data_IF_702213588717
#
_entry.id   IF_702213588717
#
_cell.length_a   1.000
_cell.length_b   1.000
_cell.length_c   1.000
_cell.angle_alpha   90.00
_cell.angle_beta   90.00
_cell.angle_gamma   90.00
#
_symmetry.space_group_name_H-M   'P 1'
#
loop_
_entity.id
_entity.type
_entity.pdbx_description
1 polymer ?
#
# COMPACT_ATOMS: atom_id res chain seq x y z
N UNK A 1 -4.17 -7.10 -0.07
CA UNK A 1 -5.13 -7.19 0.47
C UNK A 1 -5.40 -8.18 0.56
N UNK A 2 -5.93 -9.33 1.65
CA UNK A 2 -6.18 -10.57 1.36
C UNK A 2 -7.90 -10.40 1.26
N UNK A 3 -8.20 -11.36 -0.14
CA UNK A 3 -9.60 -11.89 -0.76
C UNK A 3 -10.62 -11.83 0.85
N UNK A 4 -11.36 -11.01 1.26
CA UNK A 4 -12.62 -11.47 2.18
C UNK A 4 -12.94 -12.89 2.07
N UNK A 5 -13.11 -13.41 1.21
CA UNK A 5 -13.74 -14.77 1.08
C UNK A 5 -12.61 -15.87 1.41
N UNK A 6 -11.55 -15.69 1.23
CA UNK A 6 -10.45 -16.18 1.30
C UNK A 6 -10.28 -16.63 2.91
N UNK A 7 -10.55 -15.05 3.23
CA UNK A 7 -10.26 -15.19 5.24
C UNK A 7 -11.52 -15.98 5.64
N UNK A 8 -12.41 -15.83 5.41
CA UNK A 8 -13.95 -16.47 5.78
C UNK A 8 -13.55 -18.03 5.70
N UNK A 9 -13.43 -18.56 4.12
CA UNK A 9 -13.34 -19.85 4.08
C UNK A 9 -12.19 -20.71 5.17
N UNK A 10 -11.04 -19.67 5.31
CA UNK A 10 -9.30 -20.36 5.60
C UNK A 10 -8.81 -19.70 6.85
N UNK A 11 -10.02 -19.26 7.97
CA UNK A 11 -9.61 -18.20 8.91
C UNK A 11 -8.91 -18.84 9.92
N UNK A 12 -8.32 -20.41 10.19
CA UNK A 12 -7.25 -21.23 10.43
C UNK A 12 -6.01 -20.81 9.83
N UNK A 13 -6.07 -20.23 8.49
CA UNK A 13 -4.24 -20.78 7.90
C UNK A 13 -4.08 -18.73 8.52
N UNK A 14 -5.11 -17.85 8.22
CA UNK A 14 -5.15 -16.52 8.46
C UNK A 14 -5.12 -16.32 10.05
N UNK A 15 -5.25 -17.34 10.63
CA UNK A 15 -4.24 -17.04 12.27
C UNK A 15 -2.94 -17.32 12.85
N UNK A 16 -2.76 -18.25 11.83
CA UNK A 16 -1.57 -19.38 11.90
C UNK A 16 -0.76 -18.91 11.34
N UNK A 17 -1.18 -17.67 10.09
CA UNK A 17 -0.26 -16.30 9.53
C UNK A 17 0.05 -15.31 10.55
N UNK A 18 -1.13 -14.49 11.40
CA UNK A 18 -0.86 -13.63 12.25
C UNK A 18 0.41 -14.16 13.29
N UNK A 19 -0.09 -15.59 14.00
CA UNK A 19 0.53 -15.70 15.02
C UNK A 19 1.93 -15.71 14.49
N UNK A 20 2.66 -16.99 13.76
CA UNK A 20 3.98 -16.39 12.67
C UNK A 20 4.81 -15.26 12.46
N UNK A 21 3.69 -14.08 12.25
CA UNK A 21 4.02 -12.48 11.71
C UNK A 21 4.33 -12.12 13.59
N UNK A 22 4.01 -12.46 14.60
CA UNK A 22 3.70 -12.05 15.96
C UNK A 22 3.06 -10.75 15.82
N UNK A 23 1.44 -10.41 14.90
CA UNK A 23 0.89 -9.59 14.67
C UNK A 23 -0.34 -9.50 15.39
N UNK A 24 -0.35 -8.24 15.98
CA UNK A 24 -1.37 -8.19 16.81
C UNK A 24 -2.90 -7.38 16.45
N UNK A 25 -3.48 -8.29 15.82
CA UNK A 25 -4.90 -8.25 15.25
C UNK A 25 -5.84 -9.16 15.83
N UNK A 26 -7.34 -8.44 15.83
CA UNK A 26 -8.33 -9.36 16.21
C UNK A 26 -9.23 -9.69 15.36
N UNK A 27 -8.74 -11.15 15.21
CA UNK A 27 -9.43 -12.10 14.04
C UNK A 27 -11.04 -11.90 14.26
N UNK A 28 -11.23 -12.18 15.48
CA UNK A 28 -12.13 -13.15 16.00
C UNK A 28 -13.40 -11.99 15.82
N UNK A 29 -12.53 -10.73 16.62
CA UNK A 29 -13.59 -9.18 15.91
C UNK A 29 -13.85 -9.17 14.56
N UNK A 30 -13.00 -9.33 13.60
CA UNK A 30 -13.30 -9.16 12.42
C UNK A 30 -14.09 -9.84 12.10
N UNK A 31 -14.31 -11.31 12.57
CA UNK A 31 -15.47 -12.53 11.60
C UNK A 31 -16.89 -11.58 12.20
N UNK A 32 -16.66 -11.27 13.29
CA UNK A 32 -18.52 -10.80 14.01
C UNK A 32 -18.82 -9.55 12.96
N UNK A 33 -17.55 -8.33 12.90
CA UNK A 33 -18.13 -7.06 12.24
C UNK A 33 -18.51 -8.10 10.66
N UNK A 34 -17.41 -8.52 9.79
CA UNK A 34 -18.39 -9.53 8.74
C UNK A 34 -19.74 -10.12 8.37
N UNK A 35 -19.90 -10.85 9.36
CA UNK A 35 -21.51 -11.26 9.88
C UNK A 35 -22.38 -10.19 10.01
N UNK A 36 -21.90 -9.32 10.61
CA UNK A 36 -22.85 -8.17 10.66
C UNK A 36 -22.79 -7.19 9.79
N UNK A 37 -21.91 -6.99 9.02
CA UNK A 37 -22.04 -6.13 7.32
C UNK A 37 -22.54 -6.83 6.71
N UNK A 38 -22.87 -8.59 6.84
CA UNK A 38 -23.49 -9.54 5.73
C UNK A 38 -24.82 -9.39 6.37
N UNK A 39 -25.35 -9.33 7.59
CA UNK A 39 -26.67 -9.45 8.08
C UNK A 39 -27.32 -8.41 7.62
N UNK A 40 -26.34 -7.12 7.74
CA UNK A 40 -26.82 -5.65 7.33
C UNK A 40 -27.52 -5.63 5.93
N UNK A 41 -26.73 -5.93 4.82
CA UNK A 41 -27.03 -6.33 3.48
C UNK A 41 -28.35 -7.02 3.22
N UNK A 42 -27.87 -8.24 4.10
CA UNK A 42 -29.25 -9.12 3.41
C UNK A 42 -30.55 -8.10 4.27
N UNK A 43 -30.74 -7.80 5.54
CA UNK A 43 -32.11 -7.03 6.04
C UNK A 43 -32.46 -5.87 4.95
N UNK A 44 -31.69 -4.98 4.41
CA UNK A 44 -31.79 -4.22 3.60
C UNK A 44 -32.41 -4.43 2.45
N UNK A 45 -31.55 -5.44 1.78
CA UNK A 45 -31.96 -5.99 0.49
C UNK A 45 -33.45 -6.67 0.41
N UNK A 46 -33.80 -7.28 1.65
CA UNK A 46 -35.66 -7.75 1.83
C UNK A 46 -36.16 -6.89 2.29
N UNK A 47 -35.56 -5.55 2.63
CA UNK A 47 -37.15 -4.44 2.97
C UNK A 47 -36.91 -3.57 1.70
N UNK A 48 -36.06 -3.77 0.77
CA UNK A 48 -36.38 -3.09 -0.67
C UNK A 48 -37.09 -3.97 -1.40
N UNK A 49 -36.99 -5.03 -1.44
CA UNK A 49 -37.98 -6.15 -1.99
C UNK A 49 -39.32 -5.83 -0.96
N UNK A 50 -39.49 -5.75 0.02
CA UNK A 50 -40.87 -5.25 0.50
C UNK A 50 -41.77 -4.28 0.35
N UNK A 51 -40.75 -3.25 0.00
CA UNK A 51 -41.27 -2.03 -0.92
C UNK A 51 -41.57 -1.63 -2.27
N UNK A 52 -40.89 -3.02 -2.72
CA UNK A 52 -40.70 -2.65 -4.39
C UNK A 52 -42.27 -3.35 -4.39
N UNK A 53 -42.80 -4.66 -3.31
CA UNK A 53 -44.07 -5.31 -3.87
C UNK A 53 -44.94 -4.30 -2.97
N UNK A 54 -45.17 -3.67 -1.93
CA UNK A 54 -46.04 -2.76 -1.92
C UNK A 54 -46.24 -1.65 -2.67
N UNK A 55 -44.91 -1.09 -3.55
CA UNK A 55 -45.09 0.11 -4.51
C UNK A 55 -46.43 -0.86 -5.25
N UNK A 56 -46.27 -1.62 -6.21
CA UNK A 56 -46.64 -2.66 -6.71
C UNK A 56 -48.12 -2.64 -6.72
N UNK A 57 -48.43 -2.71 -5.63
CA UNK A 57 -50.16 -2.89 -4.66
C UNK A 57 -50.71 -1.59 -5.17
N UNK A 58 -49.85 -0.35 -4.26
CA UNK A 58 -50.13 1.06 -4.52
C UNK A 58 -50.42 1.59 -5.60
N UNK A 59 -49.31 1.01 -6.78
CA UNK A 59 -50.21 1.31 -8.27
C UNK A 59 -51.25 0.46 -8.96
N UNK A 60 -51.62 -0.41 -8.68
CA UNK A 60 -52.92 -1.14 -9.08
C UNK A 60 -54.03 -0.40 -8.36
N UNK A 61 -53.73 -0.55 -6.87
CA UNK A 61 -54.85 0.23 -5.99
C UNK A 61 -55.28 1.94 -6.91
N UNK A 62 -54.05 2.49 -6.96
CA UNK A 62 -54.49 3.88 -7.45
C UNK A 62 -54.95 3.69 -9.24
N UNK A 63 -54.95 2.92 -10.22
CA UNK A 63 -55.73 2.42 -11.32
C UNK A 63 -57.15 1.98 -11.18
N UNK A 64 -57.48 1.38 -9.81
CA UNK A 64 -58.77 1.15 -9.45
C UNK A 64 -59.57 2.43 -8.54
N UNK A 65 -58.83 3.51 -8.56
CA UNK A 65 -59.33 5.13 -8.03
C UNK A 65 -59.37 4.35 -6.50
N UNK A 66 -59.13 3.66 -6.15
CA UNK A 66 -58.69 3.31 -4.51
C UNK A 66 -57.99 4.00 -3.71
N UNK A 67 -57.97 4.84 -2.16
CA UNK A 67 -56.67 5.38 -1.64
C UNK A 67 -56.05 4.76 -1.04
N UNK A 68 -54.25 4.20 -1.25
CA UNK A 68 -53.36 3.51 -0.71
C UNK A 68 -53.13 4.14 0.53
N UNK A 69 -53.58 4.45 1.64
CA UNK A 69 -53.65 5.16 2.73
C UNK A 69 -52.60 4.02 3.37
N UNK A 70 -52.63 2.94 4.01
CA UNK A 70 -52.44 1.75 4.66
C UNK A 70 -50.67 1.33 3.60
N UNK A 71 -51.07 1.20 2.68
CA UNK A 71 -49.86 0.96 1.65
C UNK A 71 -48.47 2.20 1.91
N UNK A 72 -49.24 3.65 1.84
CA UNK A 72 -48.33 4.32 2.10
C UNK A 72 -47.94 4.61 3.47
N UNK A 73 -48.21 4.34 4.28
CA UNK A 73 -47.73 4.42 5.99
C UNK A 73 -46.87 3.21 6.30
N UNK A 74 -47.18 1.94 5.59
CA UNK A 74 -46.04 0.99 5.26
C UNK A 74 -44.83 1.14 4.94
N UNK A 75 -44.87 1.66 4.00
CA UNK A 75 -43.66 2.13 3.13
C UNK A 75 -43.08 3.48 3.60
N UNK A 76 -43.58 4.09 4.29
CA UNK A 76 -43.15 5.45 5.32
C UNK A 76 -42.16 4.74 6.44
N UNK A 77 -42.84 3.59 6.96
CA UNK A 77 -41.85 2.79 8.14
C UNK A 77 -40.79 2.18 7.74
N UNK A 78 -41.33 1.22 6.71
CA UNK A 78 -40.05 0.87 5.96
C UNK A 78 -38.89 1.65 5.73
N UNK A 79 -39.40 2.71 4.71
CA UNK A 79 -38.27 3.69 4.63
C UNK A 79 -37.54 4.08 5.34
N UNK A 80 -38.09 4.51 6.54
CA UNK A 80 -37.14 4.75 7.76
C UNK A 80 -36.43 3.82 8.16
N UNK A 81 -36.59 2.42 7.78
CA UNK A 81 -36.09 1.64 8.98
C UNK A 81 -34.58 1.05 8.02
N UNK A 82 -34.88 0.94 6.11
CA UNK A 82 -33.95 0.91 5.43
C UNK A 82 -33.05 2.31 5.34
N UNK A 83 -33.28 3.69 5.78
CA UNK A 83 -32.47 4.50 6.48
C UNK A 83 -31.33 4.74 7.24
N UNK A 84 -32.15 3.99 8.71
CA UNK A 84 -31.47 3.31 9.81
C UNK A 84 -30.21 2.31 9.39
N UNK A 85 -30.63 1.16 9.10
CA UNK A 85 -29.89 0.17 8.62
C UNK A 85 -28.81 0.80 7.62
N UNK A 86 -29.19 1.96 6.34
CA UNK A 86 -28.34 2.19 5.72
C UNK A 86 -27.02 3.15 6.65
N UNK A 87 -26.96 4.10 7.26
CA UNK A 87 -26.53 4.55 8.20
C UNK A 87 -25.42 3.21 9.21
N UNK A 88 -26.02 2.18 10.16
CA UNK A 88 -25.40 1.77 10.50
C UNK A 88 -24.28 1.00 9.66
N UNK A 89 -24.40 0.43 8.27
CA UNK A 89 -24.32 -0.13 7.19
C UNK A 89 -23.08 0.58 6.92
N UNK A 90 -22.79 1.84 6.94
CA UNK A 90 -22.22 2.73 6.34
C UNK A 90 -20.71 2.49 7.51
N UNK A 91 -21.31 2.75 8.55
CA UNK A 91 -20.27 2.91 9.25
C UNK A 91 -19.53 1.24 9.87
N UNK A 92 -20.12 0.22 9.89
CA UNK A 92 -19.99 -0.88 9.67
C UNK A 92 -18.32 -1.10 8.93
N UNK A 93 -19.05 -1.00 7.46
CA UNK A 93 -18.62 -0.90 6.19
C UNK A 93 -17.02 -0.30 6.47
N UNK A 94 -17.20 0.93 6.76
CA UNK A 94 -15.53 1.85 7.22
C UNK A 94 -15.20 1.18 7.86
N UNK A 95 -15.46 0.41 9.05
CA UNK A 95 -14.78 0.08 10.26
C UNK A 95 -14.37 -1.48 9.45
N UNK A 96 -14.55 -1.99 8.83
CA UNK A 96 -14.80 -3.55 8.50
C UNK A 96 -13.19 -2.62 7.02
N UNK A 97 -13.05 -1.92 6.24
CA UNK A 97 -12.46 -1.91 5.17
C UNK A 97 -10.97 -1.20 5.81
N UNK A 98 -11.01 -0.51 7.13
CA UNK A 98 -10.06 -0.22 8.50
C UNK A 98 -9.38 -1.58 8.50
N UNK A 99 -9.86 -2.32 9.04
CA UNK A 99 -9.56 -3.40 9.77
C UNK A 99 -9.26 -4.56 8.39
N UNK A 100 -9.15 -4.77 7.69
CA UNK A 100 -9.03 -5.65 6.36
C UNK A 100 -7.98 -5.02 5.90
N UNK A 101 -7.42 -3.25 5.62
CA UNK A 101 -6.54 -2.71 5.18
C UNK A 101 -5.06 -3.52 6.49
N UNK A 102 -5.82 -3.55 7.80
CA UNK A 102 -4.24 -3.94 8.48
C UNK A 102 -4.24 -5.38 8.60
N UNK A 103 -4.66 -6.14 7.94
CA UNK A 103 -4.32 -7.59 7.81
C UNK A 103 -3.31 -7.80 7.20
N UNK A 104 -1.56 -8.56 7.73
CA UNK A 104 -0.83 -8.75 6.82
C UNK A 104 -0.79 -9.94 6.27
N UNK A 105 -0.23 -9.94 4.44
CA UNK A 105 0.03 -10.76 3.74
C UNK A 105 0.17 -11.93 4.42
N UNK A 106 -0.25 -13.77 3.96
CA UNK A 106 0.25 -14.47 4.37
C UNK A 106 1.60 -15.30 4.32
N UNK A 107 2.83 -15.41 5.15
CA UNK A 107 4.24 -15.87 4.91
C UNK A 107 3.95 -16.86 3.94
N UNK A 108 5.40 -17.20 3.41
CA UNK A 108 5.57 -18.29 2.60
C UNK A 108 5.76 -19.32 3.33
N UNK A 109 5.26 -21.10 3.33
CA UNK A 109 5.47 -21.60 4.12
C UNK A 109 6.93 -22.12 4.79
N UNK A 110 8.11 -22.10 3.98
CA UNK A 110 9.28 -22.28 3.83
C UNK A 110 10.21 -21.09 4.92
N UNK A 111 9.21 -20.04 5.48
CA UNK A 111 10.30 -18.95 6.26
C UNK A 111 9.83 -19.23 7.53
N UNK A 112 11.27 -19.23 8.09
CA UNK A 112 10.96 -19.45 9.89
C UNK A 112 10.33 -18.71 10.47
N UNK A 113 9.53 -19.27 11.56
CA UNK A 113 8.60 -18.33 12.72
C UNK A 113 9.63 -17.55 13.38
N UNK A 114 10.00 -16.55 13.63
CA UNK A 114 10.67 -15.55 15.06
C UNK A 114 11.19 -14.63 14.44
N UNK A 115 12.10 -13.98 14.89
CA UNK A 115 12.77 -12.88 14.44
C UNK A 115 13.78 -13.09 13.64
N UNK A 116 14.56 -11.71 13.78
CA UNK A 116 15.65 -11.76 12.61
C UNK A 116 17.02 -13.06 13.28
N UNK A 117 17.14 -13.32 13.98
CA UNK A 117 17.85 -14.70 14.66
C UNK A 117 17.86 -16.07 14.25
N UNK A 118 16.37 -16.28 13.47
CA UNK A 118 15.81 -16.73 12.75
C UNK A 118 15.88 -17.31 11.56
N UNK A 119 16.47 -16.24 10.84
CA UNK A 119 17.07 -16.20 9.55
C UNK A 119 17.73 -17.12 8.92
N UNK A 120 17.47 -17.77 7.66
CA UNK A 120 18.28 -19.11 7.43
C UNK A 120 18.90 -18.36 6.62
N UNK A 121 20.28 -18.31 6.15
CA UNK A 121 21.18 -17.96 5.15
C UNK A 121 20.35 -19.53 3.66
N UNK A 122 20.08 -18.93 2.92
CA UNK A 122 19.93 -19.39 1.76
C UNK A 122 20.66 -20.08 0.89
N UNK A 123 21.75 -19.25 0.47
CA UNK A 123 23.09 -19.14 -0.33
C UNK A 123 24.01 -18.28 0.09
N UNK A 124 24.97 -19.05 -0.41
CA UNK A 124 26.54 -17.97 0.20
C UNK A 124 26.98 -18.50 -1.10
N UNK A 125 28.14 -17.04 -1.93
CA UNK A 125 28.97 -16.94 -3.05
C UNK A 125 30.10 -16.06 -2.96
N UNK A 126 30.88 -16.56 -2.89
CA UNK A 126 32.78 -15.99 -2.60
C UNK A 126 32.83 -16.00 -1.51
N UNK A 127 33.95 -15.80 -1.15
CA UNK A 127 34.60 -15.85 -0.28
C UNK A 127 35.04 -13.99 0.82
N UNK A 128 35.06 -14.07 1.53
CA UNK A 128 35.28 -12.79 2.29
C UNK A 128 37.01 -12.21 1.92
N UNK A 129 37.20 -11.03 0.99
CA UNK A 129 38.05 -10.35 0.63
C UNK A 129 39.14 -9.92 1.86
N UNK A 130 40.02 -10.95 2.16
CA UNK A 130 40.75 -10.30 3.57
C UNK A 130 41.48 -8.99 2.42
N UNK A 131 41.83 -7.96 3.06
CA UNK A 131 42.32 -6.70 2.46
C UNK A 131 43.30 -6.65 3.29
N UNK A 132 44.81 -5.79 3.40
CA UNK A 132 46.12 -5.88 3.70
C UNK A 132 45.73 -4.44 4.65
N UNK A 133 44.70 -3.97 4.11
CA UNK A 133 44.77 -2.09 4.91
C UNK A 133 43.46 -2.12 5.26
N UNK A 134 43.27 -1.19 6.29
CA UNK A 134 41.64 -1.15 7.13
C UNK A 134 41.31 -0.51 5.82
N UNK A 135 39.99 -0.63 5.28
CA UNK A 135 39.32 0.45 4.32
C UNK A 135 38.43 1.41 5.00
N UNK A 136 38.70 2.97 4.10
CA UNK A 136 38.14 3.52 4.82
C UNK A 136 36.53 3.60 4.96
N UNK A 137 35.52 4.10 5.39
CA UNK A 137 33.95 3.97 5.41
C UNK A 137 33.98 4.64 4.17
N UNK A 138 32.60 4.92 3.96
CA UNK A 138 32.25 5.77 2.21
C UNK A 138 32.03 7.10 2.72
N UNK A 139 31.66 7.56 4.16
CA UNK A 139 32.30 8.88 4.26
C UNK A 139 32.78 9.59 4.66
N UNK A 140 34.12 8.85 4.76
CA UNK A 140 35.45 9.28 5.02
C UNK A 140 36.01 9.42 2.76
N UNK A 141 35.72 8.56 2.71
CA UNK A 141 35.97 8.19 1.41
C UNK A 141 35.03 8.94 0.91
N UNK A 142 34.22 9.54 0.71
CA UNK A 142 33.31 10.66 0.28
C UNK A 142 33.83 11.73 0.74
N UNK A 143 33.85 12.26 1.71
CA UNK A 143 34.42 13.78 2.11
C UNK A 143 36.34 13.76 1.23
N UNK A 144 37.11 12.40 1.19
CA UNK A 144 38.15 12.55 0.77
C UNK A 144 37.80 12.91 -0.71
N UNK A 145 37.36 12.58 -1.24
CA UNK A 145 36.97 12.51 -3.06
C UNK A 145 36.32 14.15 -3.47
N UNK A 146 35.97 14.79 -2.08
CA UNK A 146 35.19 15.35 -2.26
C UNK A 146 33.84 15.86 -3.14
N UNK A 147 33.29 14.18 -3.43
CA UNK A 147 31.74 14.10 -3.83
C UNK A 147 30.90 13.91 -3.07
N UNK A 148 30.86 13.47 -1.43
CA UNK A 148 29.67 13.88 -0.78
C UNK A 148 30.19 15.28 -0.13
N UNK A 149 28.63 15.54 0.35
CA UNK A 149 28.91 16.79 1.20
C UNK A 149 27.62 16.83 2.42
N UNK A 150 27.96 16.24 3.25
CA UNK A 150 26.79 16.04 4.17
C UNK A 150 26.20 17.97 5.22
N UNK A 151 27.26 17.79 5.00
CA UNK A 151 27.47 19.14 5.90
C UNK A 151 26.67 20.59 5.43
N UNK A 152 27.14 20.85 3.93
CA UNK A 152 25.71 21.32 2.82
C UNK A 152 24.38 21.11 2.99
N UNK A 153 24.13 19.73 3.12
CA UNK A 153 23.21 18.94 2.72
C UNK A 153 22.18 19.34 4.08
N UNK A 154 22.82 19.49 5.33
CA UNK A 154 22.31 19.67 6.61
C UNK A 154 21.65 21.11 6.70
N UNK A 155 22.37 22.04 6.48
CA UNK A 155 22.12 23.59 5.65
C UNK A 155 20.59 23.87 5.29
N UNK A 156 20.80 22.86 3.97
CA UNK A 156 19.56 23.09 3.10
C UNK A 156 18.45 22.41 3.43
N UNK A 157 18.29 21.21 4.24
CA UNK A 157 17.30 20.47 4.58
C UNK A 157 17.21 19.68 5.77
N UNK A 158 17.97 19.83 6.65
CA UNK A 158 18.34 19.12 7.65
C UNK A 158 19.23 18.00 8.07
N UNK A 159 19.39 16.81 8.91
CA UNK A 159 20.28 15.56 9.11
C UNK A 159 19.31 14.59 7.97
N UNK A 160 20.36 14.29 7.89
CA UNK A 160 19.98 12.20 6.74
C UNK A 160 19.56 12.83 5.62
N UNK A 161 20.19 13.71 4.98
CA UNK A 161 20.18 14.23 3.48
C UNK A 161 21.54 14.77 2.82
N UNK A 162 21.76 14.47 1.93
CA UNK A 162 23.27 14.16 0.72
C UNK A 162 23.26 15.39 -0.62
N UNK A 163 24.38 16.15 -0.51
CA UNK A 163 24.84 16.46 -1.39
C UNK A 163 25.48 16.00 -2.16
N UNK A 164 25.70 15.34 -3.57
CA UNK A 164 26.39 14.71 -4.49
C UNK A 164 27.18 16.11 -5.15
N UNK A 165 28.45 16.01 -5.43
CA UNK A 165 29.10 17.25 -6.11
C UNK A 165 29.92 16.38 -7.12
N UNK A 166 30.12 17.04 -8.06
CA UNK A 166 31.05 16.76 -9.21
C UNK A 166 31.08 15.58 -9.62
N UNK A 167 32.26 14.48 -9.69
CA UNK A 167 32.25 13.80 -10.09
C UNK A 167 31.16 12.47 -8.84
N UNK A 168 30.69 12.45 -8.08
CA UNK A 168 30.22 12.05 -7.28
C UNK A 168 28.16 12.27 -8.18
N UNK A 169 28.29 13.30 -8.15
CA UNK A 169 27.01 13.66 -9.12
C UNK A 169 26.82 12.94 -10.25
N UNK A 170 27.95 13.15 -11.20
CA UNK A 170 28.49 12.52 -12.75
C UNK A 170 27.72 10.88 -12.44
N UNK A 171 28.26 10.67 -11.18
CA UNK A 171 28.51 8.82 -11.09
C UNK A 171 27.00 8.72 -10.77
N UNK A 172 26.15 9.44 -9.92
CA UNK A 172 24.83 8.87 -9.67
C UNK A 172 23.93 8.98 -11.07
N UNK A 173 23.95 9.97 -11.82
CA UNK A 173 23.27 9.94 -12.67
C UNK A 173 23.64 8.71 -14.29
N UNK A 174 25.10 8.68 -14.11
CA UNK A 174 25.84 7.73 -14.83
C UNK A 174 25.26 6.04 -14.66
N UNK A 175 24.98 6.38 -13.31
CA UNK A 175 24.11 4.54 -12.85
C UNK A 175 22.93 4.15 -13.28
N UNK A 176 22.27 5.41 -12.65
CA UNK A 176 20.63 6.15 -13.25
C UNK A 176 20.87 5.33 -15.07
N UNK A 177 21.31 5.89 -15.84
CA UNK A 177 21.35 5.47 -17.28
C UNK A 177 21.67 4.37 -17.01
N UNK A 178 22.97 3.81 -16.95
CA UNK A 178 23.62 2.26 -17.09
C UNK A 178 21.87 1.27 -16.55
N UNK A 179 21.53 1.65 -15.67
CA UNK A 179 20.55 0.43 -15.10
C UNK A 179 19.47 0.64 -15.97
N UNK A 180 18.50 1.90 -16.57
CA UNK A 180 17.62 2.21 -17.14
C UNK A 180 17.82 1.57 -18.58
N UNK A 181 18.90 1.90 -19.44
CA UNK A 181 19.36 1.21 -20.78
C UNK A 181 19.61 -0.13 -20.47
N UNK A 182 20.41 -0.79 -19.40
CA UNK A 182 20.31 -2.77 -19.47
C UNK A 182 19.06 -2.77 -18.74
N UNK A 183 18.26 -2.53 -18.72
CA UNK A 183 16.41 -3.00 -18.35
C UNK A 183 16.18 -2.59 -19.64
N UNK A 184 15.86 -1.61 -20.48
CA UNK A 184 15.44 -1.15 -21.64
C UNK A 184 16.14 -2.23 -22.72
N UNK A 185 16.66 -2.47 -23.03
CA UNK A 185 17.60 -3.22 -24.24
C UNK A 185 17.88 -4.13 -23.84
N UNK A 186 18.61 -4.89 -22.61
CA UNK A 186 18.54 -6.45 -23.03
C UNK A 186 17.27 -7.08 -21.95
N UNK A 187 16.85 -6.40 -21.02
CA UNK A 187 15.22 -7.10 -20.35
C UNK A 187 14.09 -6.64 -21.03
N UNK A 188 13.66 -6.02 -21.83
CA UNK A 188 12.95 -5.71 -22.58
C UNK A 188 11.65 -4.97 -21.47
N UNK A 189 12.21 -4.34 -21.16
CA UNK A 189 11.52 -3.58 -19.67
C UNK A 189 10.86 -2.00 -20.85
N UNK A 190 9.63 -1.72 -20.53
CA UNK A 190 9.66 -0.26 -21.04
C UNK A 190 9.50 0.91 -20.30
N UNK A 191 9.84 1.78 -20.57
CA UNK A 191 10.19 2.84 -19.40
C UNK A 191 9.08 3.50 -18.93
N UNK A 192 8.93 3.87 -17.89
CA UNK A 192 8.28 5.10 -17.72
C UNK A 192 8.93 6.09 -16.59
N UNK A 193 8.38 6.83 -16.66
CA UNK A 193 8.56 8.74 -15.93
C UNK A 193 7.32 9.20 -15.31
N UNK A 194 6.80 8.83 -14.53
CA UNK A 194 5.75 9.32 -13.45
C UNK A 194 6.18 10.25 -12.63
N UNK A 195 4.87 10.86 -11.75
CA UNK A 195 4.89 12.02 -11.05
C UNK A 195 5.46 11.60 -10.08
N UNK A 196 6.20 12.40 -9.04
CA UNK A 196 6.67 12.13 -7.85
C UNK A 196 5.64 12.67 -6.91
N UNK A 197 4.43 12.65 -6.94
CA UNK A 197 3.49 13.22 -5.90
C UNK A 197 2.72 12.66 -6.28
N UNK A 198 1.84 11.57 -5.33
CA UNK A 198 0.52 10.97 -5.65
C UNK A 198 -0.60 11.01 -4.40
N UNK A 199 -1.48 10.60 -4.59
CA UNK A 199 -2.45 10.23 -3.84
C UNK A 199 -2.99 10.08 -2.68
N UNK A 200 -3.32 9.87 -1.90
CA UNK A 200 -3.57 8.69 -0.57
C UNK A 200 -4.30 7.20 -1.17
N UNK A 201 -5.03 7.24 -2.57
CA UNK A 201 -5.75 6.16 -2.75
C UNK A 201 -4.31 5.18 -3.42
N UNK A 202 -3.55 6.00 -4.24
CA UNK A 202 -2.08 5.47 -4.89
C UNK A 202 -1.43 4.23 -3.80
N UNK A 203 -1.28 5.11 -2.53
CA UNK A 203 -0.46 4.55 -1.14
C UNK A 203 -1.37 3.17 -0.84
N UNK A 204 -2.74 3.76 -0.75
CA UNK A 204 -3.63 2.70 0.07
C UNK A 204 -3.45 1.35 -1.15
N UNK A 205 -3.73 1.66 -2.30
CA UNK A 205 -3.74 0.22 -3.11
C UNK A 205 -2.04 -0.76 -3.11
N UNK A 206 -1.48 0.06 -2.98
CA UNK A 206 0.27 -0.66 -2.79
C UNK A 206 0.53 -0.98 -1.06
N UNK A 207 -0.16 -0.65 -0.61
CA UNK A 207 -0.47 -1.12 0.90
C UNK A 207 0.60 -0.30 2.11
N UNK A 208 1.32 0.57 1.53
CA UNK A 208 1.99 1.97 1.81
C UNK A 208 0.76 2.16 3.24
N UNK A 209 -0.32 2.35 3.29
CA UNK A 209 -1.20 3.37 3.73
C UNK A 209 -2.53 1.91 4.24
N UNK A 210 -2.76 2.64 6.19
CA UNK A 210 -2.81 3.38 6.48
C UNK A 210 -1.42 3.28 7.60
N UNK A 211 -0.67 1.71 7.11
CA UNK A 211 0.23 1.28 8.42
C UNK A 211 1.98 1.58 8.10
N UNK A 212 2.14 2.77 6.82
CA UNK A 212 3.40 3.52 7.36
C UNK A 212 3.51 5.10 6.94
N UNK A 213 1.92 5.69 7.43
CA UNK A 213 1.62 7.14 7.19
C UNK A 213 2.96 8.03 7.71
N UNK A 214 2.89 7.99 9.44
CA UNK A 214 4.23 8.19 10.05
C UNK A 214 5.15 8.20 9.04
N UNK A 215 5.68 7.13 8.26
CA UNK A 215 6.75 7.40 7.21
C UNK A 215 6.98 8.01 5.86
N UNK A 216 5.74 8.48 5.52
CA UNK A 216 5.35 9.46 4.29
C UNK A 216 5.38 10.92 4.90
N UNK A 217 5.88 11.65 3.55
CA UNK A 217 5.62 12.76 3.42
C UNK A 217 4.67 13.71 2.96
N UNK A 218 3.64 13.94 3.42
CA UNK A 218 2.59 14.67 3.88
C UNK A 218 2.51 16.07 3.06
N UNK A 219 1.54 15.94 1.95
CA UNK A 219 1.45 17.84 2.19
C UNK A 219 0.46 18.70 3.01
N UNK A 220 0.85 19.27 3.39
CA UNK A 220 -0.12 20.32 4.79
C UNK A 220 -1.53 20.71 3.61
N UNK A 221 -1.70 21.00 2.62
CA UNK A 221 -2.89 21.54 2.68
C UNK A 221 -3.76 20.97 1.63
N UNK A 222 -3.22 19.85 0.58
CA UNK A 222 -3.51 18.71 -0.27
C UNK A 222 -3.43 17.05 0.53
N UNK A 223 -4.27 16.48 -0.05
CA UNK A 223 -3.60 14.76 0.35
C UNK A 223 -3.17 14.14 -0.64
N UNK A 224 -1.97 14.60 -1.04
CA UNK A 224 -0.71 14.21 -1.94
C UNK A 224 0.77 14.37 -1.07
N UNK A 225 1.44 13.27 -1.33
CA UNK A 225 2.51 12.47 -0.64
C UNK A 225 3.44 12.45 -1.70
N UNK A 226 4.77 12.58 -1.22
CA UNK A 226 6.03 12.39 -2.16
C UNK A 226 6.14 10.99 -1.69
N UNK A 227 6.32 10.40 -3.05
CA UNK A 227 6.44 9.21 -3.22
C UNK A 227 7.48 7.96 -2.12
N UNK A 228 7.29 7.67 -2.03
CA UNK A 228 8.61 6.71 -1.30
C UNK A 228 9.34 5.51 -2.22
N UNK A 229 8.91 5.06 -3.09
CA UNK A 229 9.07 4.08 -4.12
C UNK A 229 8.40 4.25 -5.19
N UNK A 230 8.83 4.13 -6.76
CA UNK A 230 7.97 4.45 -7.72
C UNK A 230 6.86 2.53 -7.92
N UNK A 231 6.85 2.30 -7.35
CA UNK A 231 6.18 0.98 -6.96
C UNK A 231 4.44 1.82 -7.19
N UNK A 232 4.72 2.47 -6.27
CA UNK A 232 3.37 3.23 -5.78
C UNK A 232 2.92 3.93 -7.56
N UNK A 233 3.39 4.89 -7.64
CA UNK A 233 2.86 5.57 -9.42
C UNK A 233 3.03 4.36 -10.38
N UNK A 234 3.46 3.26 -10.43
CA UNK A 234 3.54 2.38 -11.74
C UNK A 234 2.74 1.00 -11.61
N UNK A 235 2.61 1.20 -10.38
CA UNK A 235 1.68 0.07 -10.06
C UNK A 235 -0.15 0.14 -10.20
N UNK A 236 -0.48 1.97 -9.73
CA UNK A 236 -1.65 2.55 -10.52
C UNK A 236 -1.80 3.10 -11.64
N UNK A 237 -0.45 2.75 -12.65
CA UNK A 237 -1.16 3.04 -14.18
C UNK A 237 -2.47 2.47 -14.61
N UNK A 238 -2.76 1.21 -14.15
CA UNK A 238 -3.56 0.69 -14.64
C UNK A 238 -4.46 -0.08 -13.17
N UNK A 239 -4.62 0.96 -12.51
CA UNK A 239 -5.63 1.41 -11.05
C UNK A 239 -7.18 1.49 -12.01
N UNK A 240 -8.22 0.26 -11.05
CA UNK A 240 -9.39 0.21 -12.00
C UNK A 240 -9.18 -0.12 -13.37
N UNK A 241 -8.18 -0.32 -14.03
CA UNK A 241 -8.13 -1.12 -15.19
C UNK A 241 -8.36 -2.58 -15.48
N UNK A 242 -8.89 -3.51 -16.00
CA UNK A 242 -9.26 -5.15 -16.55
C UNK A 242 -8.25 -5.04 -18.05
N UNK A 243 -6.68 -6.00 -17.90
CA UNK A 243 -5.97 -6.07 -18.28
C UNK A 243 -6.28 -7.47 -19.43
N UNK A 244 -6.00 -7.03 -21.09
CA UNK A 244 -5.87 -8.45 -21.48
C UNK A 244 -5.12 -9.34 -21.60
N UNK A 245 -5.08 -11.02 -21.33
CA UNK A 245 -4.41 -11.88 -21.19
C UNK A 245 -3.29 -11.58 -22.19
N UNK A 246 -3.83 -10.99 -22.76
CA UNK A 246 -2.67 -11.06 -24.58
C UNK A 246 -1.58 -9.65 -24.18
N UNK A 247 -1.80 -8.93 -23.33
CA UNK A 247 -1.19 -7.92 -23.59
C UNK A 247 -0.07 -8.60 -21.98
N UNK A 248 -0.29 -9.15 -21.26
CA UNK A 248 0.46 -10.09 -20.12
C UNK A 248 1.94 -11.06 -20.68
N UNK A 249 3.18 -10.63 -19.61
CA UNK A 249 3.03 -9.59 -18.88
C UNK A 249 3.89 -8.14 -19.15
N UNK A 250 3.26 -7.67 -18.56
CA UNK A 250 3.58 -6.00 -19.10
C UNK A 250 4.71 -5.88 -17.67
N UNK A 251 6.15 -5.49 -18.27
CA UNK A 251 6.85 -5.16 -17.62
C UNK A 251 7.90 -3.32 -18.17
N UNK A 252 7.46 -2.77 -16.41
CA UNK A 252 7.78 -1.18 -16.69
C UNK A 252 9.44 -0.99 -15.27
N UNK A 253 9.88 -0.28 -16.12
CA UNK A 253 10.93 0.51 -15.32
C UNK A 253 11.13 1.82 -14.81
N UNK A 254 11.28 2.36 -13.99
CA UNK A 254 11.59 3.68 -13.76
C UNK A 254 12.62 4.01 -12.68
N UNK A 255 13.09 5.39 -13.12
CA UNK A 255 13.37 6.16 -12.58
C UNK A 255 13.19 7.31 -11.53
N UNK A 256 13.04 7.02 -9.88
CA UNK A 256 12.56 8.28 -9.56
C UNK A 256 13.21 8.53 -7.93
N UNK A 257 13.12 9.61 -7.66
CA UNK A 257 13.58 10.42 -6.32
C UNK A 257 12.64 9.88 -5.58
N UNK A 258 12.84 9.07 -4.24
CA UNK A 258 12.09 8.29 -3.29
C UNK A 258 12.26 8.91 -2.46
N UNK A 259 11.27 9.28 -1.17
CA UNK A 259 11.18 10.26 0.00
C UNK A 259 10.40 9.53 1.34
N UNK A 260 11.61 9.11 2.47
CA UNK A 260 11.19 8.16 3.31
C UNK A 260 11.79 9.68 4.88
N UNK A 261 10.34 9.29 5.81
CA UNK A 261 11.15 9.94 7.27
C UNK A 261 11.80 9.09 7.83
N UNK A 262 11.96 7.70 8.03
CA UNK A 262 12.40 6.97 8.79
C UNK A 262 12.06 7.03 10.17
N UNK A 263 11.05 7.51 10.41
CA UNK A 263 10.36 7.78 11.84
C UNK A 263 10.92 6.28 12.78
N UNK A 264 10.86 5.34 11.91
CA UNK A 264 11.28 4.13 13.10
C UNK A 264 12.73 3.28 13.40
N UNK A 265 13.60 4.64 12.69
CA UNK A 265 14.78 4.33 12.63
C UNK A 265 15.82 4.49 13.73
N UNK A 266 15.24 4.97 15.14
CA UNK A 266 15.85 5.71 15.89
C UNK A 266 16.68 4.35 16.51
N UNK A 267 17.94 4.31 16.74
CA UNK A 267 19.00 3.50 17.49
C UNK A 267 19.47 2.43 16.37
N UNK A 268 19.45 2.88 15.35
CA UNK A 268 19.65 1.56 14.05
C UNK A 268 21.07 2.74 13.69
N UNK A 269 21.77 1.77 12.73
CA UNK A 269 23.18 2.74 12.10
C UNK A 269 22.23 3.39 10.79
N UNK A 270 22.85 5.04 11.00
CA UNK A 270 21.73 5.57 10.33
C UNK A 270 23.07 6.83 9.61
N UNK A 271 24.11 6.20 9.96
CA UNK A 271 24.98 7.45 9.36
C UNK A 271 25.54 7.33 8.06
N UNK A 272 26.24 8.61 7.32
CA UNK A 272 25.99 8.52 5.93
C UNK A 272 24.63 8.24 5.20
N UNK A 273 25.10 7.32 4.33
CA UNK A 273 23.91 7.18 3.50
C UNK A 273 23.39 5.55 2.95
N UNK A 274 23.48 4.89 4.65
CA UNK A 274 22.56 3.68 4.52
C UNK A 274 20.92 4.42 5.23
N UNK A 275 20.67 5.22 5.64
CA UNK A 275 19.58 5.91 5.52
C UNK A 275 19.47 7.51 5.01
N UNK A 276 18.68 7.85 4.28
CA UNK A 276 18.50 9.41 3.99
C UNK A 276 17.08 9.48 3.47
N UNK A 277 16.89 10.18 4.11
CA UNK A 277 15.37 10.81 3.82
C UNK A 277 14.89 11.17 2.43
N UNK A 278 15.87 11.46 1.13
CA UNK A 278 15.83 11.51 -0.29
C UNK A 278 16.64 10.47 -1.18
N UNK A 279 16.59 9.37 -1.85
CA UNK A 279 17.19 9.05 -2.61
C UNK A 279 17.02 8.51 -3.87
N UNK A 280 17.58 8.45 -4.74
CA UNK A 280 17.50 8.18 -6.34
C UNK A 280 17.41 6.14 -5.96
N UNK A 281 16.26 6.12 -6.96
CA UNK A 281 16.00 4.52 -7.28
C UNK A 281 15.21 4.44 -8.39
N UNK A 282 15.86 3.28 -8.94
CA UNK A 282 15.21 2.51 -10.59
C UNK A 282 14.77 1.20 -10.13
N UNK A 283 13.41 1.36 -10.22
CA UNK A 283 12.25 0.13 -9.80
C UNK A 283 11.85 -0.85 -11.10
N UNK A 284 11.93 -2.53 -10.78
CA UNK A 284 11.45 -2.93 -11.86
C UNK A 284 9.88 -3.22 -11.56
N UNK A 285 8.99 -3.12 -12.10
CA UNK A 285 7.50 -3.86 -12.15
C UNK A 285 6.81 -4.59 -13.05
N UNK A 286 6.22 -5.41 -12.45
CA UNK A 286 5.60 -7.39 -13.53
C UNK A 286 4.48 -6.94 -13.53
N UNK A 287 3.13 -6.64 -14.37
CA UNK A 287 2.22 -7.51 -14.28
C UNK A 287 2.24 -8.92 -15.03
#
# INVERSE_FOLDING_TARGET
MLDVKFIRENWEVVREALNKRKAKFDLDGFIKLDERRRGLIKEIDNLRCMQNKINQKVKVLLKEKKKPFQEIEQMRGISQKIAQLEEEFKEVKREFHQQLLNIPNLPHPSLPCGDASCNKIVRERGGEKKLDFSPLTHIELGEHLEIIDFKRAAKICGSNFVVFKEKGARLVRALINFMLDLHTQQHRYKEVFPPFLVNRVSLTTTGQLPKLEDDMYRLKDDDYFLIPTAEVPITNLHYNEILDEEELPLYYVSYTACFRREAGSYGKETKGLIRVHQFDKVELVKF
#
